data_IF_562284398831
#
_entry.id   IF_562284398831
#
_cell.length_a   1.000
_cell.length_b   1.000
_cell.length_c   1.000
_cell.angle_alpha   90.00
_cell.angle_beta   90.00
_cell.angle_gamma   90.00
#
_symmetry.space_group_name_H-M   'P 1'
#
loop_
_entity.id
_entity.type
_entity.pdbx_description
1 polymer ?
#
# COMPACT_ATOMS: atom_id res chain seq x y z
N UNK A 1 -10.51 1.83 3.17
CA UNK A 1 -9.02 2.26 3.20
C UNK A 1 -9.07 3.67 3.07
N UNK A 2 -8.16 3.82 4.00
CA UNK A 2 -7.24 4.98 3.67
C UNK A 2 -5.83 4.80 2.84
N UNK A 3 -5.44 5.79 2.10
CA UNK A 3 -4.15 5.89 1.18
C UNK A 3 -3.28 7.32 1.77
N UNK A 4 -2.17 7.16 2.11
CA UNK A 4 -1.17 7.87 2.26
C UNK A 4 0.09 7.91 1.67
N UNK A 5 0.45 9.54 1.04
CA UNK A 5 1.38 9.23 0.29
C UNK A 5 2.53 9.98 0.82
N UNK A 6 3.56 9.90 1.06
CA UNK A 6 4.72 10.91 1.38
C UNK A 6 6.03 10.86 1.14
N UNK A 7 6.92 11.64 0.77
CA UNK A 7 8.36 11.25 0.77
C UNK A 7 9.04 11.77 2.17
N UNK A 8 10.11 10.87 2.13
CA UNK A 8 11.09 11.02 3.84
C UNK A 8 12.25 10.06 2.94
N UNK A 9 13.46 10.46 3.59
CA UNK A 9 14.95 10.14 3.37
C UNK A 9 14.78 9.82 2.11
N UNK A 10 14.90 10.77 0.56
CA UNK A 10 14.96 10.43 -0.33
C UNK A 10 13.97 9.05 -1.13
N UNK A 11 12.59 8.59 -0.42
CA UNK A 11 12.21 7.81 -0.93
C UNK A 11 10.39 8.30 -0.59
N UNK A 12 9.66 7.55 -1.49
CA UNK A 12 8.24 7.99 -1.50
C UNK A 12 7.67 6.48 -0.71
N UNK A 13 6.59 6.79 0.50
CA UNK A 13 6.04 5.93 1.09
C UNK A 13 4.69 6.03 0.60
N UNK A 14 4.22 4.69 0.15
CA UNK A 14 2.66 4.73 -0.26
C UNK A 14 2.48 3.45 1.07
N UNK A 15 1.02 4.24 1.61
CA UNK A 15 0.69 3.28 3.02
C UNK A 15 -0.85 2.98 2.53
N UNK A 16 -1.29 2.06 2.54
CA UNK A 16 -2.48 1.46 2.52
C UNK A 16 -3.31 1.36 3.64
N UNK A 17 -4.16 1.17 4.54
CA UNK A 17 -4.37 1.37 5.90
C UNK A 17 -6.11 0.70 6.02
N UNK A 18 -6.29 -0.33 6.70
CA UNK A 18 -7.80 -0.23 6.98
C UNK A 18 -7.68 -0.38 8.92
N UNK A 19 -8.87 -0.25 9.32
CA UNK A 19 -8.64 -0.05 10.80
C UNK A 19 -8.01 -1.50 11.70
N UNK A 20 -7.47 -2.54 10.98
CA UNK A 20 -6.66 -3.42 11.71
C UNK A 20 -5.33 -3.67 11.12
N UNK A 21 -5.20 -3.15 9.82
CA UNK A 21 -4.21 -3.93 8.84
C UNK A 21 -3.52 -2.78 7.86
N UNK A 22 -2.53 -2.95 7.81
CA UNK A 22 -1.67 -1.72 7.17
C UNK A 22 -0.47 -2.65 5.84
N UNK A 23 -0.44 -1.63 4.53
CA UNK A 23 0.64 -2.54 3.77
C UNK A 23 1.35 -1.33 3.39
N UNK A 24 2.60 -0.85 3.61
CA UNK A 24 3.36 0.02 3.39
C UNK A 24 4.33 -0.25 2.34
N UNK A 25 4.62 0.05 1.30
CA UNK A 25 5.40 0.30 0.00
C UNK A 25 6.53 1.81 0.10
N UNK A 26 7.74 1.30 0.67
CA UNK A 26 8.59 1.84 0.31
C UNK A 26 9.50 2.29 -1.35
N UNK A 27 9.57 3.53 -2.14
CA UNK A 27 9.90 2.66 -3.36
C UNK A 27 11.20 4.46 -3.72
N UNK A 28 12.68 4.05 -3.68
CA UNK A 28 13.52 4.91 -3.76
C UNK A 28 12.93 5.77 -4.52
N UNK A 29 13.61 7.15 -4.54
CA UNK A 29 13.30 8.08 -5.51
C UNK A 29 14.08 7.83 -6.65
N UNK A 30 15.20 7.35 -6.74
CA UNK A 30 16.04 7.22 -7.57
C UNK A 30 15.33 6.09 -8.88
N UNK A 31 14.41 5.05 -8.27
CA UNK A 31 13.84 4.06 -8.84
C UNK A 31 12.62 4.39 -10.05
N UNK A 32 12.27 5.91 -9.92
CA UNK A 32 10.96 6.14 -10.34
C UNK A 32 11.84 7.97 -10.74
N UNK A 33 10.48 7.76 -12.08
CA UNK A 33 10.83 9.91 -12.44
C UNK A 33 10.47 10.78 -11.87
N UNK A 34 9.39 10.72 -11.07
CA UNK A 34 8.69 11.61 -10.71
C UNK A 34 7.86 10.94 -9.61
N UNK A 35 7.18 12.21 -8.50
CA UNK A 35 5.77 11.53 -7.50
C UNK A 35 4.81 11.00 -8.39
N UNK A 36 4.28 11.55 -9.56
CA UNK A 36 3.35 11.50 -10.33
C UNK A 36 3.10 10.15 -10.73
N UNK A 37 4.32 9.49 -11.15
CA UNK A 37 4.44 7.82 -10.62
C UNK A 37 4.11 7.05 -9.68
N UNK A 38 4.37 7.50 -8.37
CA UNK A 38 3.92 6.86 -7.54
C UNK A 38 2.18 7.37 -7.60
N UNK A 39 1.73 8.63 -7.67
CA UNK A 39 0.36 8.58 -7.88
C UNK A 39 -0.47 7.44 -8.81
N UNK A 40 0.08 7.46 -9.53
CA UNK A 40 -0.66 6.45 -10.61
C UNK A 40 -0.44 5.03 -10.00
N UNK A 41 0.16 4.57 -9.66
CA UNK A 41 -0.15 3.47 -8.68
C UNK A 41 -1.14 3.28 -7.75
N UNK A 42 -2.05 4.80 -7.52
CA UNK A 42 -3.26 4.55 -6.34
C UNK A 42 -4.19 4.88 -7.54
N UNK A 43 -3.78 5.17 -8.67
CA UNK A 43 -5.33 5.02 -9.46
C UNK A 43 -5.43 3.96 -10.18
N UNK A 44 -4.53 3.03 -9.99
CA UNK A 44 -4.57 1.85 -10.69
C UNK A 44 -5.62 0.68 -10.50
N UNK A 45 -6.70 0.17 -11.04
CA UNK A 45 -7.79 -0.59 -10.50
C UNK A 45 -6.58 -2.03 -10.11
N UNK A 46 -6.38 -2.71 -11.06
CA UNK A 46 -5.82 -3.70 -11.04
C UNK A 46 -4.87 -3.49 -9.43
N UNK A 47 -3.89 -2.57 -9.39
CA UNK A 47 -2.90 -2.71 -8.09
C UNK A 47 -3.66 -2.77 -6.98
N UNK A 48 -5.11 -1.39 -6.92
CA UNK A 48 -5.58 -1.96 -5.62
C UNK A 48 -6.24 -2.74 -5.65
N UNK A 49 -6.97 -3.64 -6.42
CA UNK A 49 -7.54 -4.98 -6.53
C UNK A 49 -6.89 -6.34 -5.71
N UNK A 50 -5.34 -6.11 -5.98
CA UNK A 50 -4.31 -6.75 -5.49
C UNK A 50 -4.21 -6.22 -4.09
N UNK A 51 -3.94 -5.02 -3.32
CA UNK A 51 -4.31 -4.37 -2.32
C UNK A 51 -5.63 -4.78 -1.38
N UNK A 52 -6.48 -4.68 -2.19
CA UNK A 52 -7.58 -5.23 -1.29
C UNK A 52 -7.64 -6.51 -1.17
N UNK A 53 -6.97 -7.80 -2.16
CA UNK A 53 -7.45 -9.02 -1.94
C UNK A 53 -6.53 -9.46 -0.80
N UNK A 54 -4.83 -8.88 -0.96
CA UNK A 54 -3.85 -9.09 0.62
C UNK A 54 -4.90 -8.64 1.76
N UNK A 55 -5.40 -7.60 2.18
CA UNK A 55 -5.88 -7.12 3.61
C UNK A 55 -7.39 -8.54 3.57
N UNK A 56 -7.87 -8.67 3.05
CA UNK A 56 -8.49 -9.81 2.61
C UNK A 56 -7.89 -11.45 3.16
N UNK A 57 -6.94 -11.50 2.52
CA UNK A 57 -6.14 -12.51 3.43
C UNK A 57 -5.12 -12.64 4.37
N UNK A 58 -4.79 -11.32 4.67
CA UNK A 58 -4.37 -11.22 6.08
C UNK A 58 -5.06 -11.08 7.33
N UNK A 59 -6.93 -10.60 6.73
CA UNK A 59 -7.80 -11.09 8.08
C UNK A 59 -8.32 -12.45 8.32
N UNK A 60 -8.39 -13.19 7.22
CA UNK A 60 -8.25 -14.68 6.93
C UNK A 60 -7.16 -15.27 8.43
N UNK A 61 -6.41 -14.64 7.68
CA UNK A 61 -4.84 -15.60 8.42
C UNK A 61 -5.31 -15.55 10.06
N UNK A 62 -5.46 -14.05 9.97
CA UNK A 62 -5.35 -13.51 11.56
C UNK A 62 -6.79 -13.95 12.33
N UNK A 63 -7.85 -14.37 11.56
CA UNK A 63 -8.63 -15.14 12.25
C UNK A 63 -8.25 -16.55 12.63
N UNK A 64 -7.74 -17.36 11.39
CA UNK A 64 -7.61 -18.96 11.81
C UNK A 64 -6.22 -18.85 12.87
N UNK A 65 -5.41 -17.86 13.24
CA UNK A 65 -4.27 -17.62 14.25
C UNK A 65 -5.00 -17.07 15.41
N UNK A 66 -5.99 -16.41 16.10
CA UNK A 66 -6.69 -15.92 17.09
C UNK A 66 -7.81 -16.67 17.39
N UNK A 67 -8.74 -17.30 16.22
CA UNK A 67 -9.89 -17.73 16.69
C UNK A 67 -10.09 -19.51 16.39
#
# INVERSE_FOLDING_TARGET
MQVTLFSWNEKYILKFETPMFEQTYKVKSLDITSEADVIALVDNPEFLAKVEARFLAMQADWELAVY
#
